data_IF_344463961914
#
_entry.id   IF_344463961914
#
_cell.length_a   1.000
_cell.length_b   1.000
_cell.length_c   1.000
_cell.angle_alpha   90.00
_cell.angle_beta   90.00
_cell.angle_gamma   90.00
#
_symmetry.space_group_name_H-M   'P 1'
#
loop_
_entity.id
_entity.type
_entity.pdbx_description
1 polymer ?
#
# COMPACT_ATOMS: atom_id res chain seq x y z
N UNK A 1 52.12 39.04 -7.61
CA UNK A 1 51.67 37.22 -7.41
C UNK A 1 50.20 37.91 -6.71
N UNK A 2 49.15 37.81 -8.07
CA UNK A 2 47.72 37.82 -7.76
C UNK A 2 46.93 36.95 -6.86
N UNK A 3 46.57 36.75 -5.77
CA UNK A 3 45.74 35.95 -5.54
C UNK A 3 44.34 35.19 -5.66
N UNK A 4 44.66 34.13 -6.99
CA UNK A 4 43.64 33.46 -6.75
C UNK A 4 42.50 32.46 -6.29
N UNK A 5 43.01 32.42 -5.44
CA UNK A 5 42.58 31.78 -4.18
C UNK A 5 40.92 31.79 -3.85
N UNK A 6 39.87 32.78 -4.63
CA UNK A 6 38.82 33.50 -3.86
C UNK A 6 37.95 32.89 -4.94
N UNK A 7 38.16 32.69 -6.56
CA UNK A 7 37.88 32.36 -7.89
C UNK A 7 37.59 30.42 -7.52
N UNK A 8 38.69 29.48 -7.11
CA UNK A 8 39.17 28.21 -7.38
C UNK A 8 37.95 28.04 -6.20
N UNK A 9 38.04 28.84 -4.45
CA UNK A 9 37.04 28.46 -4.17
C UNK A 9 35.70 28.37 -4.03
N UNK A 10 35.01 29.21 -5.00
CA UNK A 10 34.03 29.86 -5.61
C UNK A 10 33.28 28.64 -6.75
N UNK A 11 34.13 28.15 -7.65
CA UNK A 11 34.27 27.21 -8.96
C UNK A 11 33.84 25.94 -7.94
N UNK A 12 34.93 25.55 -6.52
CA UNK A 12 34.42 24.42 -5.92
C UNK A 12 33.37 24.12 -5.59
N UNK A 13 32.95 25.46 -4.91
CA UNK A 13 31.51 25.38 -3.94
C UNK A 13 30.32 24.98 -4.67
N UNK A 14 30.67 26.14 -5.99
CA UNK A 14 29.27 25.85 -7.37
C UNK A 14 29.44 24.08 -7.49
N UNK A 15 30.32 23.95 -7.77
CA UNK A 15 30.33 22.67 -8.22
C UNK A 15 29.56 21.53 -6.82
N UNK A 16 29.81 21.16 -5.90
CA UNK A 16 29.85 20.90 -4.56
C UNK A 16 27.79 21.25 -4.62
N UNK A 17 27.79 22.33 -5.19
CA UNK A 17 26.12 22.67 -4.51
C UNK A 17 24.59 21.98 -5.66
N UNK A 18 25.76 21.83 -7.09
CA UNK A 18 25.04 21.44 -8.41
C UNK A 18 24.95 19.92 -8.02
N UNK A 19 25.84 19.04 -7.75
CA UNK A 19 26.36 17.92 -7.11
C UNK A 19 25.46 17.09 -6.29
N UNK A 20 25.35 18.19 -5.03
CA UNK A 20 24.32 18.43 -4.08
C UNK A 20 22.90 18.28 -4.35
N UNK A 21 22.47 19.22 -4.85
CA UNK A 21 21.23 19.44 -5.82
C UNK A 21 20.36 18.27 -6.85
N UNK A 22 22.12 17.73 -7.44
CA UNK A 22 21.39 16.88 -8.45
C UNK A 22 21.27 14.98 -7.23
N UNK A 23 22.05 14.98 -6.71
CA UNK A 23 21.61 13.87 -5.76
C UNK A 23 20.17 14.07 -4.75
N UNK A 24 19.60 15.08 -4.77
CA UNK A 24 18.45 15.19 -4.06
C UNK A 24 17.41 15.01 -4.79
N UNK A 25 17.01 13.87 -5.68
CA UNK A 25 16.13 14.05 -6.70
C UNK A 25 15.55 12.70 -6.11
N UNK A 26 14.75 12.36 -5.50
CA UNK A 26 13.91 11.79 -5.05
C UNK A 26 12.61 12.20 -5.43
N UNK A 27 11.85 11.31 -6.40
CA UNK A 27 11.00 11.40 -6.99
C UNK A 27 9.84 10.00 -6.01
N UNK A 28 8.85 10.93 -5.28
CA UNK A 28 7.82 9.84 -5.03
C UNK A 28 6.58 9.69 -6.01
N UNK A 29 6.62 8.41 -6.60
CA UNK A 29 5.80 8.06 -7.41
C UNK A 29 3.92 8.26 -6.39
N UNK A 30 3.12 9.56 -6.31
CA UNK A 30 2.24 9.61 -5.80
C UNK A 30 0.72 8.46 -6.89
N UNK A 31 0.35 7.26 -5.83
CA UNK A 31 -0.65 7.00 -6.50
C UNK A 31 -1.62 7.14 -5.06
N UNK A 32 -2.77 7.66 -5.65
CA UNK A 32 -4.14 8.03 -5.21
C UNK A 32 -4.70 6.64 -5.03
N UNK A 33 -5.23 7.01 -3.54
CA UNK A 33 -6.03 5.86 -3.49
C UNK A 33 -7.25 5.44 -4.37
N UNK A 34 -7.95 6.41 -5.04
CA UNK A 34 -9.12 6.65 -5.94
C UNK A 34 -8.18 5.70 -7.15
N UNK A 35 -7.19 5.48 -7.48
CA UNK A 35 -6.44 5.04 -8.82
C UNK A 35 -6.22 3.64 -8.90
N UNK A 36 -6.33 2.92 -7.40
CA UNK A 36 -6.15 1.69 -7.11
C UNK A 36 -7.77 0.68 -7.94
N UNK A 37 -7.74 -0.10 -8.35
CA UNK A 37 -8.31 -1.22 -9.05
C UNK A 37 -9.26 -2.22 -7.67
N UNK A 38 -10.96 -2.03 -8.61
CA UNK A 38 -11.23 -2.98 -7.66
C UNK A 38 -11.14 -4.06 -6.96
N UNK A 39 -10.02 -5.46 -7.32
CA UNK A 39 -9.26 -5.17 -6.50
C UNK A 39 -7.61 -5.68 -5.72
N UNK A 40 -7.67 -4.62 -5.47
CA UNK A 40 -6.44 -3.79 -4.79
C UNK A 40 -6.75 -2.50 -4.07
N UNK A 41 -6.47 -2.98 -2.92
CA UNK A 41 -6.17 -1.79 -1.92
C UNK A 41 -5.25 -0.89 -1.81
N UNK A 42 -5.04 0.10 -1.34
CA UNK A 42 -4.06 1.36 -1.20
C UNK A 42 -3.46 0.95 -0.04
N UNK A 43 -2.13 0.88 -0.31
CA UNK A 43 -0.87 0.72 1.34
C UNK A 43 -0.22 2.27 1.33
N UNK A 44 -0.64 2.94 2.41
CA UNK A 44 -0.28 4.20 2.88
C UNK A 44 1.28 3.91 2.89
N UNK A 45 1.69 2.76 3.55
CA UNK A 45 3.16 2.47 3.77
C UNK A 45 3.85 2.37 2.95
N UNK A 46 3.74 1.76 1.27
CA UNK A 46 4.30 1.79 0.48
C UNK A 46 3.75 2.42 -0.27
N UNK A 47 2.97 3.38 -0.26
CA UNK A 47 2.30 4.60 -1.47
C UNK A 47 1.63 3.56 -2.86
N UNK A 48 1.42 2.75 -2.40
CA UNK A 48 1.06 1.67 -3.79
C UNK A 48 -0.06 0.95 -3.51
N UNK A 49 -0.32 0.10 -4.55
CA UNK A 49 -1.87 -0.27 -5.05
C UNK A 49 -1.65 -1.80 -4.84
N UNK A 50 -1.94 -2.67 -3.76
CA UNK A 50 -1.34 -3.93 -3.81
C UNK A 50 -2.66 -4.87 -3.70
N UNK A 51 -2.50 -6.04 -4.52
CA UNK A 51 -3.64 -6.96 -5.00
C UNK A 51 -4.32 -7.99 -3.47
N UNK A 52 -5.70 -7.75 -2.99
CA UNK A 52 -6.29 -8.79 -2.19
C UNK A 52 -5.82 -10.21 -2.90
N UNK A 53 -5.18 -10.76 -1.79
CA UNK A 53 -5.36 -12.57 -2.09
C UNK A 53 -6.20 -13.67 -2.27
N UNK A 54 -7.10 -13.51 -1.47
CA UNK A 54 -8.65 -14.28 -1.36
C UNK A 54 -9.78 -13.37 -0.81
N UNK A 55 -9.83 -12.14 -1.03
CA UNK A 55 -10.77 -11.17 -0.76
C UNK A 55 -11.00 -10.06 -1.72
N UNK A 56 -12.13 -9.01 -1.47
CA UNK A 56 -12.17 -7.39 -2.31
C UNK A 56 -12.48 -6.57 -2.09
N UNK A 57 -11.86 -5.51 -2.36
CA UNK A 57 -11.11 -3.98 -1.76
C UNK A 57 -12.57 -3.53 -1.04
N UNK A 58 -12.39 -3.48 0.11
CA UNK A 58 -13.27 -2.86 1.26
C UNK A 58 -13.55 -1.30 0.74
N UNK A 59 -14.68 -1.35 1.17
CA UNK A 59 -15.69 0.50 0.90
C UNK A 59 -14.41 1.71 1.12
N UNK A 60 -13.51 1.57 2.09
CA UNK A 60 -12.80 2.39 2.65
C UNK A 60 -11.44 2.46 1.52
N UNK A 61 -11.28 1.26 0.51
CA UNK A 61 -10.52 1.39 -0.09
C UNK A 61 -8.54 1.11 0.80
N UNK A 62 -8.42 0.88 2.11
CA UNK A 62 -7.34 0.94 2.58
C UNK A 62 -6.84 -0.68 2.60
N UNK A 63 -7.86 -1.56 2.55
CA UNK A 63 -8.23 -3.20 3.19
C UNK A 63 -9.06 -3.97 1.86
N UNK A 64 -8.65 -5.10 2.54
CA UNK A 64 -9.47 -6.05 1.70
C UNK A 64 -10.27 -6.94 3.04
N UNK A 65 -11.76 -7.05 2.46
CA UNK A 65 -13.03 -7.89 2.69
C UNK A 65 -13.50 -8.84 2.58
N UNK A 66 -13.72 -9.88 3.03
CA UNK A 66 -14.49 -10.65 2.05
C UNK A 66 -15.87 -10.82 1.36
N UNK A 67 -15.89 -11.02 0.37
CA UNK A 67 -17.20 -10.94 -0.37
C UNK A 67 -18.50 -11.69 0.64
N UNK A 68 -19.47 -11.47 0.21
CA UNK A 68 -20.89 -12.05 0.32
C UNK A 68 -20.60 -13.99 0.30
N UNK A 69 -20.87 -14.95 1.67
CA UNK A 69 -21.16 -16.04 1.42
C UNK A 69 -19.55 -16.69 1.98
N UNK A 70 -18.74 -15.55 2.65
CA UNK A 70 -17.53 -16.09 3.24
C UNK A 70 -17.57 -15.67 4.54
N UNK A 71 -16.68 -16.00 5.30
CA UNK A 71 -15.93 -15.51 6.53
C UNK A 71 -14.77 -15.48 6.86
N UNK A 72 -14.26 -14.10 7.41
CA UNK A 72 -12.56 -13.64 7.48
C UNK A 72 -12.33 -15.63 9.02
N UNK A 73 -10.94 -16.04 8.17
CA UNK A 73 -10.42 -17.74 8.82
C UNK A 73 -9.40 -16.48 9.12
N UNK A 74 -8.71 -15.55 8.69
CA UNK A 74 -7.71 -15.13 9.27
C UNK A 74 -7.65 -13.55 9.35
N UNK A 75 -7.46 -13.20 10.75
CA UNK A 75 -7.85 -11.42 11.25
C UNK A 75 -6.78 -10.73 10.57
N UNK A 76 -5.66 -10.97 9.43
CA UNK A 76 -4.92 -10.43 9.52
C UNK A 76 -5.73 -8.72 8.45
N UNK A 77 -4.45 -7.55 9.30
CA UNK A 77 -5.23 -6.68 8.31
C UNK A 77 -4.13 -5.90 7.50
N UNK A 78 -3.67 -5.42 6.28
CA UNK A 78 -4.79 -4.85 5.82
C UNK A 78 -5.35 -6.29 4.64
N UNK A 79 -4.76 -7.21 4.95
CA UNK A 79 -5.09 -8.72 4.15
C UNK A 79 -5.55 -9.70 4.97
N UNK A 80 -6.86 -9.91 3.94
CA UNK A 80 -7.40 -11.26 4.84
C UNK A 80 -7.59 -12.32 4.16
N UNK A 81 -8.11 -13.63 4.97
CA UNK A 81 -8.28 -14.86 4.39
C UNK A 81 -9.33 -15.40 4.81
N UNK A 82 -10.02 -15.53 2.89
CA UNK A 82 -11.76 -15.33 3.01
C UNK A 82 -12.22 -17.45 3.10
N UNK A 83 -12.88 -17.83 3.86
CA UNK A 83 -13.51 -19.57 3.69
C UNK A 83 -14.89 -19.35 3.33
N UNK A 84 -15.23 -20.38 2.30
CA UNK A 84 -16.60 -20.26 2.50
C UNK A 84 -17.64 -20.61 3.65
N UNK A 85 -18.81 -20.06 3.80
CA UNK A 85 -19.56 -20.16 4.84
C UNK A 85 -20.43 -21.38 4.42
N UNK A 86 -20.05 -22.27 5.66
CA UNK A 86 -21.27 -23.51 5.37
C UNK A 86 -22.52 -22.97 4.95
N UNK A 87 -23.39 -24.04 4.20
CA UNK A 87 -24.86 -23.69 4.67
C UNK A 87 -25.32 -24.14 5.12
N UNK A 88 -25.28 -23.92 6.59
CA UNK A 88 -26.33 -24.53 7.97
C UNK A 88 -27.79 -24.74 7.28
N UNK A 89 -27.75 -25.91 6.93
CA UNK A 89 -28.88 -26.74 6.99
C UNK A 89 -29.68 -26.57 8.29
N UNK A 90 -30.95 -25.34 8.51
CA UNK A 90 -31.37 -24.55 9.82
C UNK A 90 -32.10 -26.35 10.39
N UNK A 91 -32.80 -27.45 9.49
CA UNK A 91 -33.02 -28.53 9.67
C UNK A 91 -32.68 -29.23 11.31
N UNK A 92 -31.51 -29.25 10.04
CA UNK A 92 -30.04 -29.89 10.84
C UNK A 92 -29.66 -29.36 12.10
N UNK A 93 -29.52 -27.88 12.09
CA UNK A 93 -29.35 -27.23 13.63
C UNK A 93 -30.20 -27.61 14.72
N UNK A 94 -31.60 -27.42 14.31
CA UNK A 94 -33.04 -27.42 14.79
C UNK A 94 -32.70 -29.06 15.50
N UNK A 95 -32.67 -29.92 15.09
CA UNK A 95 -32.40 -31.70 14.89
C UNK A 95 -30.64 -32.08 16.43
N UNK A 96 -30.16 -31.08 16.16
CA UNK A 96 -28.92 -31.12 16.82
C UNK A 96 -29.30 -30.39 18.44
N UNK A 97 -30.13 -30.02 18.72
CA UNK A 97 -30.56 -28.63 20.07
C UNK A 97 -31.47 -29.57 20.49
N UNK A 98 -32.06 -31.11 20.28
CA UNK A 98 -33.51 -31.44 20.63
C UNK A 98 -32.84 -32.78 21.45
#
# INVERSE_FOLDING_TARGET
>A
MHTSAPAALRCLLLLVLVRFCLSQSTSISFIQPANCSGAQYYSSARFSCNSCSSGVRSSDGLSCACPSGFAVSDLGSPQVTCSPCQSVNLDRLMAAFR
#
